data_IF_514820820992
#
_entry.id   IF_514820820992
#
_cell.length_a   1.000
_cell.length_b   1.000
_cell.length_c   1.000
_cell.angle_alpha   90.00
_cell.angle_beta   90.00
_cell.angle_gamma   90.00
#
_symmetry.space_group_name_H-M   'P 1'
#
loop_
_entity.id
_entity.type
_entity.pdbx_description
1 polymer ?
#
# COMPACT_ATOMS: atom_id res chain seq x y z
N UNK A 1 27.34 29.78 7.75
CA UNK A 1 26.31 28.88 7.03
C UNK A 1 27.18 27.70 7.69
N UNK A 2 26.37 27.13 8.71
CA UNK A 2 26.68 25.43 8.67
C UNK A 2 26.13 25.02 7.83
N UNK A 3 26.72 24.05 6.72
CA UNK A 3 26.61 22.93 6.13
C UNK A 3 26.28 21.81 7.54
N UNK A 4 25.09 21.29 7.61
CA UNK A 4 24.79 20.07 8.54
C UNK A 4 24.89 19.25 7.38
N UNK A 5 26.27 18.40 7.50
CA UNK A 5 26.44 16.96 6.84
C UNK A 5 25.43 16.05 7.71
N UNK A 6 24.02 15.59 6.78
CA UNK A 6 23.17 14.85 7.09
C UNK A 6 23.73 13.43 7.46
N UNK A 7 24.26 12.74 8.79
CA UNK A 7 24.65 11.39 8.82
C UNK A 7 23.44 10.38 8.49
N UNK A 8 23.94 9.51 7.76
CA UNK A 8 22.91 8.80 6.55
C UNK A 8 23.30 7.85 8.10
N UNK A 9 21.90 6.98 8.36
CA UNK A 9 22.15 5.92 9.13
C UNK A 9 21.26 4.64 8.48
N UNK A 10 22.22 3.55 8.42
CA UNK A 10 21.63 1.99 7.83
C UNK A 10 21.01 1.54 8.76
N UNK A 11 20.04 1.03 8.41
CA UNK A 11 18.79 0.07 9.25
C UNK A 11 18.73 -0.96 7.99
N UNK A 12 18.56 -2.62 9.23
CA UNK A 12 18.33 -3.69 8.64
C UNK A 12 16.95 -3.80 8.35
N UNK A 13 16.28 -4.09 6.75
CA UNK A 13 14.88 -3.66 6.46
C UNK A 13 13.92 -4.48 6.94
N UNK A 14 13.87 -5.39 8.24
CA UNK A 14 13.19 -6.33 8.65
C UNK A 14 12.83 -5.36 10.12
N UNK A 15 14.49 -4.80 10.51
CA UNK A 15 13.77 -3.72 11.69
C UNK A 15 12.64 -2.55 11.14
N UNK A 16 12.88 -2.04 9.96
CA UNK A 16 11.92 -0.86 9.28
C UNK A 16 10.58 -1.69 9.01
N UNK A 17 10.35 -2.69 8.55
CA UNK A 17 9.55 -3.36 8.49
C UNK A 17 8.34 -3.22 9.94
N UNK A 18 9.28 -4.33 11.02
CA UNK A 18 8.38 -4.15 12.55
C UNK A 18 8.01 -2.98 12.64
N UNK A 19 8.79 -1.78 12.88
CA UNK A 19 8.42 -0.70 12.93
C UNK A 19 7.80 0.37 12.43
N UNK A 20 7.66 -0.11 10.70
CA UNK A 20 6.22 1.05 10.05
C UNK A 20 4.63 -0.11 10.57
N UNK A 21 5.11 -1.26 10.59
CA UNK A 21 4.26 -1.85 10.98
C UNK A 21 3.16 -1.67 12.46
N UNK A 22 4.50 -1.52 13.48
CA UNK A 22 3.67 -0.98 14.69
C UNK A 22 3.00 0.11 14.76
N UNK A 23 3.82 1.10 13.73
CA UNK A 23 2.97 2.64 13.71
C UNK A 23 1.85 2.61 12.56
N UNK A 24 1.68 1.69 12.21
CA UNK A 24 0.40 1.60 10.69
C UNK A 24 -0.67 0.70 11.96
N UNK A 25 -0.71 0.04 12.75
CA UNK A 25 -0.93 -0.65 13.57
C UNK A 25 -1.89 0.25 14.53
N UNK A 26 -0.59 1.13 15.05
CA UNK A 26 -1.11 2.06 16.38
C UNK A 26 -2.27 3.04 15.55
N UNK A 27 -2.28 2.91 14.09
CA UNK A 27 -3.44 3.89 13.56
C UNK A 27 -4.56 3.42 13.31
N UNK A 28 -4.71 2.09 13.50
CA UNK A 28 -6.15 1.26 13.60
C UNK A 28 -5.81 0.18 12.57
N UNK A 29 -5.02 0.23 11.47
CA UNK A 29 -4.82 -1.05 10.65
C UNK A 29 -4.61 -2.35 11.14
N UNK A 30 -4.74 -3.13 10.31
CA UNK A 30 -5.28 -4.88 11.09
C UNK A 30 -3.35 -5.09 10.98
N UNK A 31 -2.95 -5.93 11.76
CA UNK A 31 -1.70 -6.50 10.98
C UNK A 31 -1.37 -7.02 9.64
N UNK A 32 -2.03 -7.26 9.03
CA UNK A 32 -2.02 -8.02 7.83
C UNK A 32 -2.26 -6.26 6.74
N UNK A 33 -2.64 -5.88 6.81
CA UNK A 33 -2.81 -4.21 6.12
C UNK A 33 -1.95 -3.53 5.97
N UNK A 34 -1.31 -3.38 7.65
CA UNK A 34 0.09 -2.48 8.23
C UNK A 34 1.39 -3.25 7.70
N UNK A 35 1.66 -4.87 7.80
CA UNK A 35 2.27 -5.61 6.56
C UNK A 35 2.78 -4.75 5.18
N UNK A 36 1.11 -5.27 4.84
CA UNK A 36 0.93 -5.09 3.22
C UNK A 36 1.60 -3.69 2.76
N UNK A 37 0.80 -3.02 3.86
CA UNK A 37 1.43 -1.53 3.57
C UNK A 37 2.87 -0.86 3.51
N UNK A 38 4.03 -1.68 4.59
CA UNK A 38 4.91 -1.47 4.80
C UNK A 38 5.92 -2.09 4.22
N UNK A 39 5.58 -3.17 4.02
CA UNK A 39 6.59 -4.21 3.02
C UNK A 39 6.98 -3.56 1.78
N UNK A 40 5.83 -2.60 0.85
CA UNK A 40 5.90 -2.23 0.00
C UNK A 40 6.84 -1.46 0.45
N UNK A 41 6.78 -0.62 0.79
CA UNK A 41 7.62 0.50 1.29
C UNK A 41 9.33 0.31 1.46
N UNK A 42 9.28 -0.51 2.27
CA UNK A 42 10.38 -1.35 2.75
C UNK A 42 11.12 -1.43 1.37
N UNK A 43 10.69 -2.39 0.42
CA UNK A 43 11.00 -2.58 -0.63
C UNK A 43 11.37 -1.89 -2.03
N UNK A 44 10.71 -0.80 -1.91
CA UNK A 44 10.95 0.58 -2.76
C UNK A 44 12.48 1.27 -2.27
N UNK A 45 12.38 1.16 -1.01
CA UNK A 45 13.37 1.62 -0.15
C UNK A 45 14.66 1.12 -0.77
N UNK A 46 14.92 -0.58 -0.64
CA UNK A 46 15.72 -1.75 -1.19
C UNK A 46 16.12 -1.15 -2.61
N UNK A 47 14.68 -1.04 -3.12
CA UNK A 47 15.33 -0.93 -5.06
C UNK A 47 15.84 0.29 -5.17
N UNK A 48 16.21 1.29 -4.06
CA UNK A 48 16.52 2.84 -4.37
C UNK A 48 15.21 3.83 -5.37
N UNK A 49 13.91 3.72 -4.90
CA UNK A 49 12.66 3.77 -5.17
C UNK A 49 12.25 4.87 -4.39
N UNK A 50 13.31 5.60 -3.35
CA UNK A 50 13.07 6.17 -1.88
C UNK A 50 11.48 7.11 -2.06
N UNK A 51 11.08 7.62 -2.90
CA UNK A 51 9.54 8.65 -3.33
C UNK A 51 8.68 8.04 -2.86
N UNK A 52 8.56 6.74 -3.14
CA UNK A 52 7.35 5.41 -2.67
C UNK A 52 7.87 4.83 -1.40
N UNK A 53 9.03 4.75 -0.87
CA UNK A 53 9.30 4.14 0.31
C UNK A 53 8.96 4.66 1.79
N UNK A 54 9.44 4.76 2.87
CA UNK A 54 9.12 4.75 4.28
C UNK A 54 9.29 6.33 4.19
N UNK A 55 9.97 7.03 3.59
CA UNK A 55 9.55 8.66 3.98
C UNK A 55 7.91 9.00 3.95
N UNK A 56 7.48 8.27 2.80
CA UNK A 56 6.38 8.27 3.00
C UNK A 56 5.19 7.89 4.37
N UNK A 57 5.57 7.31 4.52
CA UNK A 57 4.56 6.66 6.19
C UNK A 57 4.53 7.67 6.97
N UNK A 58 5.05 9.25 7.52
CA UNK A 58 4.53 9.53 8.16
C UNK A 58 3.39 10.50 7.90
N UNK A 59 3.14 10.96 6.34
CA UNK A 59 2.37 11.30 5.58
C UNK A 59 0.87 10.37 5.75
N UNK A 60 1.44 9.22 5.59
CA UNK A 60 -0.01 8.09 5.29
C UNK A 60 -0.97 8.43 6.87
N UNK A 61 0.32 8.07 7.99
CA UNK A 61 -0.07 8.09 9.39
C UNK A 61 -1.18 9.36 9.90
N UNK A 62 -0.51 10.59 9.37
CA UNK A 62 -1.01 11.49 9.55
C UNK A 62 -2.80 11.78 8.85
N UNK A 63 -2.52 11.45 7.68
CA UNK A 63 -3.88 11.22 6.80
C UNK A 63 -5.11 9.91 7.51
N UNK A 64 -4.29 9.38 7.89
CA UNK A 64 -5.29 8.39 8.90
C UNK A 64 -5.65 8.80 9.82
N UNK A 65 -4.64 9.54 10.84
CA UNK A 65 -5.98 10.27 11.71
C UNK A 65 -6.49 11.21 11.48
N UNK A 66 -6.54 11.80 10.02
CA UNK A 66 -7.13 12.94 9.81
C UNK A 66 -8.97 12.48 9.03
N UNK A 67 -8.74 11.22 9.11
CA UNK A 67 -9.71 10.54 8.14
C UNK A 67 -9.75 10.43 6.81
N UNK A 68 -8.71 11.15 5.91
CA UNK A 68 -8.58 10.88 4.85
C UNK A 68 -8.07 9.66 4.57
N UNK A 69 -7.64 8.68 5.12
CA UNK A 69 -7.47 7.19 4.54
C UNK A 69 -8.35 6.72 6.12
N UNK A 70 -8.94 5.50 5.89
CA UNK A 70 -9.80 4.68 6.51
C UNK A 70 -8.75 3.23 6.65
N UNK A 71 -8.03 3.52 8.24
CA UNK A 71 -7.54 2.10 8.32
C UNK A 71 -8.24 0.90 7.87
N UNK A 72 -9.41 1.29 8.75
CA UNK A 72 -9.99 -0.17 8.90
C UNK A 72 -11.13 -0.74 7.52
N UNK A 73 -10.85 0.26 6.70
CA UNK A 73 -12.02 -0.17 5.42
C UNK A 73 -11.39 -1.35 4.60
N UNK A 74 -12.29 -1.93 4.03
CA UNK A 74 -12.21 -2.86 3.56
C UNK A 74 -12.42 -2.87 2.31
N UNK A 75 -11.52 -3.16 1.08
CA UNK A 75 -11.88 -3.43 -0.30
C UNK A 75 -13.30 -4.06 -1.05
N UNK A 76 -13.70 -4.31 -1.30
CA UNK A 76 -14.67 -5.39 -2.11
C UNK A 76 -15.08 -4.96 -4.24
N UNK A 77 -15.39 -5.96 -3.97
CA UNK A 77 -16.39 -6.50 -5.73
C UNK A 77 -17.43 -5.54 -6.04
N UNK A 78 -17.41 -4.06 -6.44
CA UNK A 78 -18.98 -4.05 -6.74
C UNK A 78 -19.63 -4.37 -8.06
N UNK A 79 -18.80 -4.99 -8.92
CA UNK A 79 -18.90 -5.59 -10.12
C UNK A 79 -18.26 -6.95 -10.67
N UNK A 80 -17.98 -7.47 -11.17
CA UNK A 80 -17.71 -8.37 -11.79
C UNK A 80 -18.72 -8.98 -12.94
N UNK A 81 -17.21 -9.41 -14.33
CA UNK A 81 -18.30 -9.69 -15.54
C UNK A 81 -16.34 -10.58 -16.26
N UNK A 82 -17.07 -11.98 -16.47
CA UNK A 82 -16.07 -12.26 -17.47
C UNK A 82 -14.86 -12.01 -17.17
N UNK A 83 -13.78 -11.51 -17.58
CA UNK A 83 -12.28 -11.20 -17.80
C UNK A 83 -12.15 -9.85 -16.95
N UNK A 84 -13.36 -9.13 -15.76
CA UNK A 84 -13.57 -7.89 -15.92
C UNK A 84 -13.91 -7.58 -14.56
N UNK A 85 -13.55 -6.60 -13.28
CA UNK A 85 -14.00 -6.57 -12.67
C UNK A 85 -14.12 -4.84 -11.62
N UNK A 86 -14.88 -4.60 -10.85
CA UNK A 86 -14.44 -2.95 -10.67
C UNK A 86 -14.52 -3.41 -8.66
N UNK A 87 -13.67 -2.71 -8.06
CA UNK A 87 -13.27 -2.65 -6.73
C UNK A 87 -13.46 -0.88 -6.48
N UNK A 88 -14.61 -1.39 -4.82
CA UNK A 88 -14.81 -0.39 -4.32
C UNK A 88 -13.70 0.02 -2.98
N UNK A 89 -12.58 0.77 -2.98
CA UNK A 89 -11.85 0.52 -1.75
C UNK A 89 -12.22 1.07 -0.39
N UNK A 90 -13.42 1.58 -0.13
CA UNK A 90 -14.13 2.44 0.80
C UNK A 90 -12.98 3.26 1.37
N UNK A 91 -12.67 4.08 0.92
CA UNK A 91 -11.52 4.93 1.66
C UNK A 91 -10.27 3.97 2.41
N UNK A 92 -10.00 2.99 1.35
CA UNK A 92 -9.27 2.35 2.19
C UNK A 92 -7.64 2.62 1.99
N UNK A 93 -6.64 2.16 2.39
CA UNK A 93 -4.96 2.33 1.90
C UNK A 93 -5.18 1.91 0.51
N UNK A 94 -4.34 2.51 -0.23
CA UNK A 94 -3.98 2.31 -1.99
C UNK A 94 -3.40 0.76 -1.87
N UNK A 95 -2.89 0.52 -0.88
CA UNK A 95 -1.74 -0.54 -0.92
C UNK A 95 -2.75 -1.69 -0.78
N UNK A 96 -3.36 -1.57 -0.03
CA UNK A 96 -4.46 -2.97 0.10
C UNK A 96 -5.01 -3.52 -0.35
N UNK A 97 -6.30 -1.74 -1.08
CA UNK A 97 -6.82 -1.93 -2.17
C UNK A 97 -6.60 -2.36 -3.51
N UNK A 98 -5.03 -2.07 -4.03
CA UNK A 98 -4.33 -2.51 -4.82
C UNK A 98 -3.80 -4.23 -5.02
N UNK A 99 -3.33 -4.34 -4.00
CA UNK A 99 -2.94 -6.15 -3.49
C UNK A 99 -4.55 -6.98 -3.56
N UNK A 100 -6.16 -6.35 -3.02
CA UNK A 100 -7.47 -6.81 -3.50
C UNK A 100 -7.64 -7.14 -5.34
N UNK A 101 -7.17 -6.13 -5.60
CA UNK A 101 -7.66 -6.42 -7.26
C UNK A 101 -6.69 -6.62 -7.47
N UNK A 102 -5.10 -6.73 -7.49
CA UNK A 102 -4.42 -7.73 -8.30
C UNK A 102 -4.64 -9.23 -7.89
N UNK A 103 -5.02 -9.54 -6.75
CA UNK A 103 -5.38 -10.94 -6.73
C UNK A 103 -6.12 -11.36 -7.44
N UNK A 104 -7.18 -10.49 -7.81
CA UNK A 104 -8.27 -11.21 -8.67
C UNK A 104 -8.23 -10.44 -10.08
N UNK A 105 -7.39 -9.76 -10.48
CA UNK A 105 -6.97 -9.90 -11.43
C UNK A 105 -6.37 -11.30 -11.89
N UNK A 106 -5.17 -11.52 -11.22
CA UNK A 106 -4.69 -13.05 -11.39
C UNK A 106 -5.42 -14.27 -11.35
N UNK A 107 -6.75 -14.00 -10.80
CA UNK A 107 -7.73 -14.91 -10.46
C UNK A 107 -8.45 -14.81 -11.68
N UNK A 108 -9.08 -13.90 -12.23
CA UNK A 108 -10.16 -14.03 -13.74
C UNK A 108 -8.63 -14.17 -14.48
N UNK A 109 -7.33 -13.77 -14.84
CA UNK A 109 -6.71 -14.07 -15.83
C UNK A 109 -6.39 -15.17 -15.87
N UNK A 110 -6.41 -16.34 -14.74
CA UNK A 110 -6.35 -17.77 -14.95
C UNK A 110 -7.47 -18.78 -15.89
N UNK A 111 -8.85 -17.51 -15.47
CA UNK A 111 -9.44 -18.10 -16.12
C UNK A 111 -10.26 -18.04 -17.59
N UNK A 112 -9.68 -16.76 -17.84
CA UNK A 112 -9.92 -16.19 -18.99
C UNK A 112 -9.35 -15.89 -20.29
N UNK A 113 -7.74 -16.01 -19.55
CA UNK A 113 -6.84 -15.76 -20.48
C UNK A 113 -6.29 -14.36 -20.43
N UNK A 114 -7.09 -13.63 -20.04
CA UNK A 114 -6.29 -11.99 -19.71
C UNK A 114 -7.50 -11.66 -18.21
N UNK A 115 -7.26 -10.46 -18.03
CA UNK A 115 -8.41 -9.59 -16.89
C UNK A 115 -7.52 -8.28 -16.57
N UNK A 116 -8.72 -7.22 -16.64
CA UNK A 116 -9.12 -6.06 -16.31
C UNK A 116 -9.74 -5.55 -14.96
N UNK A 117 -9.07 -4.85 -13.97
CA UNK A 117 -9.59 -4.54 -12.85
C UNK A 117 -10.13 -3.15 -12.27
N UNK A 118 -10.23 -2.47 -11.97
CA UNK A 118 -10.72 -1.18 -12.15
C UNK A 118 -11.01 -1.17 -10.51
N UNK A 119 -10.27 0.16 -10.09
CA UNK A 119 -10.52 0.36 -8.21
C UNK A 119 -10.72 2.20 -8.60
N UNK A 120 -11.73 1.92 -7.45
CA UNK A 120 -12.38 3.83 -7.67
C UNK A 120 -12.65 3.59 -5.63
N UNK A 121 -12.59 4.83 -5.37
CA UNK A 121 -13.00 5.50 -4.15
C UNK A 121 -11.17 4.86 -3.19
N UNK A 122 -10.35 5.02 -4.21
CA UNK A 122 -9.20 4.62 -2.85
C UNK A 122 -8.26 5.90 -2.63
N UNK A 123 -6.97 5.41 -2.57
CA UNK A 123 -5.64 6.40 -1.90
C UNK A 123 -4.55 5.83 -2.21
N UNK A 124 -3.49 6.66 -2.53
CA UNK A 124 -2.03 6.23 -3.00
C UNK A 124 -1.64 4.78 -2.77
N UNK A 125 -1.51 4.16 -3.87
CA UNK A 125 -0.69 2.86 -3.99
C UNK A 125 0.92 2.38 -4.01
N UNK A 126 1.65 3.78 -4.01
CA UNK A 126 2.71 3.58 -3.54
C UNK A 126 3.55 3.01 -5.27
N UNK A 127 4.39 2.44 -5.42
CA UNK A 127 5.09 1.92 -6.67
C UNK A 127 4.14 1.31 -7.46
N UNK A 128 3.50 1.57 -8.57
CA UNK A 128 2.88 0.75 -9.46
C UNK A 128 3.28 -0.90 -9.73
N UNK A 129 4.54 -0.29 -10.34
CA UNK A 129 5.52 -1.65 -10.56
C UNK A 129 5.42 -3.18 -9.03
N UNK A 130 5.16 -2.53 -7.64
CA UNK A 130 4.89 -3.52 -6.73
C UNK A 130 3.70 -4.52 -6.84
N UNK A 131 2.90 -3.95 -7.98
CA UNK A 131 1.74 -4.91 -8.43
C UNK A 131 1.85 -5.57 -9.77
N UNK A 132 3.05 -5.42 -10.46
CA UNK A 132 3.27 -6.03 -12.01
C UNK A 132 4.28 -7.11 -12.14
#
# INVERSE_FOLDING_TARGET
MTTSTSATVRVQPSRLLEFGVALAQAQGMSAEDARTLVEIMVRCDARGVSSHGMYRLPTYLRRMAAGGIDPKARPELVRESAATAVVDARNASGYVASRFAMQKAIELAKAHGIAAVGVRNSNHFGAAGAYA
#
